data_IF_888436465119
#
_entry.id   IF_888436465119
#
_cell.length_a   1.000
_cell.length_b   1.000
_cell.length_c   1.000
_cell.angle_alpha   90.00
_cell.angle_beta   90.00
_cell.angle_gamma   90.00
#
_symmetry.space_group_name_H-M   'P 1'
#
loop_
_entity.id
_entity.type
_entity.pdbx_description
1 polymer ?
#
# COMPACT_ATOMS: atom_id res chain seq x y z
N UNK A 1 6.17 17.46 -4.09
CA UNK A 1 5.11 17.13 -3.12
C UNK A 1 4.72 15.65 -3.31
N UNK A 2 5.29 14.78 -2.40
CA UNK A 2 4.92 13.64 -1.63
C UNK A 2 3.73 13.49 -1.29
N UNK A 3 2.83 12.80 -1.62
CA UNK A 3 1.68 12.30 -0.92
C UNK A 3 1.54 11.81 0.35
N UNK A 4 0.71 12.33 1.48
CA UNK A 4 1.05 11.62 3.04
C UNK A 4 0.90 10.31 3.03
N UNK A 5 0.29 9.80 1.98
CA UNK A 5 0.24 8.60 2.66
C UNK A 5 1.25 7.30 1.70
N UNK A 6 1.86 8.11 1.13
CA UNK A 6 3.31 7.46 0.78
C UNK A 6 4.46 7.70 1.86
N UNK A 7 4.40 8.47 1.98
CA UNK A 7 5.29 8.86 3.04
C UNK A 7 5.54 8.09 4.55
N UNK A 8 3.95 7.88 4.75
CA UNK A 8 3.63 6.97 6.10
C UNK A 8 3.92 5.55 5.39
N UNK A 9 3.69 5.28 4.26
CA UNK A 9 3.94 3.81 3.69
C UNK A 9 5.38 3.60 3.67
N UNK A 10 6.42 4.37 3.36
CA UNK A 10 8.26 4.52 3.26
C UNK A 10 8.67 4.34 4.54
N UNK A 11 7.62 4.93 5.86
CA UNK A 11 8.67 5.32 7.07
C UNK A 11 8.16 4.49 8.12
N UNK A 12 6.82 4.05 7.82
CA UNK A 12 5.90 3.26 9.28
C UNK A 12 5.82 2.04 8.90
N UNK A 13 5.00 1.92 7.82
CA UNK A 13 4.38 0.56 7.24
C UNK A 13 5.55 -0.05 6.60
N UNK A 14 6.68 -0.03 5.99
CA UNK A 14 7.12 -0.64 5.10
C UNK A 14 8.26 -1.64 5.74
N UNK A 15 9.18 -0.85 7.19
CA UNK A 15 10.38 -1.69 8.07
C UNK A 15 8.89 -2.40 8.93
N UNK A 16 7.90 -1.81 9.46
CA UNK A 16 6.67 -2.58 10.31
C UNK A 16 6.69 -4.06 9.76
N UNK A 17 5.96 -4.51 8.36
CA UNK A 17 5.66 -5.15 7.79
C UNK A 17 7.32 -6.49 7.33
N UNK A 18 8.40 -5.63 7.68
CA UNK A 18 9.48 -6.39 6.74
C UNK A 18 9.91 -7.48 8.33
N UNK A 19 9.95 -6.18 9.77
CA UNK A 19 9.72 -7.22 10.91
C UNK A 19 9.40 -7.85 11.13
N UNK A 20 7.62 -7.91 10.99
CA UNK A 20 6.50 -9.43 11.34
C UNK A 20 6.48 -10.29 10.96
N UNK A 21 6.69 -10.18 9.41
CA UNK A 21 7.04 -11.19 8.53
C UNK A 21 8.69 -11.53 7.88
N UNK A 22 9.26 -10.87 8.25
CA UNK A 22 10.73 -11.03 8.08
C UNK A 22 11.18 -11.81 6.79
N UNK A 23 10.72 -10.66 5.80
CA UNK A 23 10.90 -10.52 4.35
C UNK A 23 12.22 -10.21 4.74
N UNK A 24 13.59 -11.30 3.67
CA UNK A 24 14.59 -10.96 3.32
C UNK A 24 15.16 -9.98 2.18
N UNK A 25 14.11 -9.60 1.54
CA UNK A 25 14.02 -8.20 0.25
C UNK A 25 13.31 -7.37 0.49
N UNK A 26 13.58 -5.92 1.03
CA UNK A 26 12.44 -5.35 0.59
C UNK A 26 11.71 -4.59 -0.45
N UNK A 27 11.70 -5.91 -1.97
CA UNK A 27 10.89 -5.43 -2.54
C UNK A 27 9.76 -6.54 -2.67
N UNK A 28 9.83 -7.61 -1.65
CA UNK A 28 8.95 -8.83 -1.23
C UNK A 28 7.47 -7.57 0.00
N UNK A 29 7.81 -6.43 0.36
CA UNK A 29 7.16 -5.89 0.71
C UNK A 29 5.83 -5.91 0.01
N UNK A 30 4.72 -5.83 0.55
CA UNK A 30 3.13 -5.86 -0.59
C UNK A 30 3.20 -4.50 -0.76
N UNK A 31 3.12 -3.91 -2.15
CA UNK A 31 2.59 -2.65 -2.42
C UNK A 31 1.03 -2.75 -3.24
N UNK A 32 0.58 -1.03 -2.93
CA UNK A 32 -0.45 -0.90 -3.28
C UNK A 32 -0.45 -0.43 -4.67
N UNK A 33 -1.40 -1.49 -5.70
CA UNK A 33 -1.02 -0.81 -7.05
C UNK A 33 -1.77 -0.28 -7.65
N UNK A 34 -3.49 -0.51 -7.66
CA UNK A 34 -4.14 0.23 -7.87
C UNK A 34 -5.33 -0.15 -6.95
N UNK A 35 -6.19 1.47 -6.83
CA UNK A 35 -7.68 1.30 -6.57
C UNK A 35 -9.05 1.37 -8.03
N UNK A 36 -9.22 0.21 -7.61
CA UNK A 36 -10.51 0.44 -8.63
C UNK A 36 -11.68 0.91 -7.96
N UNK A 37 -12.44 2.24 -8.13
CA UNK A 37 -13.70 2.70 -7.95
C UNK A 37 -14.98 1.67 -8.93
N UNK A 38 -15.70 0.81 -8.93
CA UNK A 38 -16.42 0.72 -9.52
C UNK A 38 -17.84 0.87 -8.91
N UNK A 39 -18.74 2.03 -9.77
CA UNK A 39 -19.75 2.62 -9.64
C UNK A 39 -20.62 1.85 -10.34
N UNK A 40 -21.33 0.46 -9.80
CA UNK A 40 -22.71 0.53 -10.89
C UNK A 40 -24.14 0.66 -10.64
N UNK A 41 -24.34 1.89 -11.16
CA UNK A 41 -26.20 2.68 -11.30
C UNK A 41 -26.87 1.59 -12.02
N UNK A 42 -27.26 0.99 -11.51
CA UNK A 42 -28.19 0.01 -12.11
C UNK A 42 -29.46 0.45 -12.12
N UNK A 43 -30.38 1.33 -12.81
CA UNK A 43 -31.62 1.39 -12.42
C UNK A 43 -31.72 3.09 -12.11
N UNK A 44 -31.68 3.86 -13.07
CA UNK A 44 -31.97 4.99 -12.81
C UNK A 44 -32.90 5.25 -13.07
#
# INVERSE_FOLDING_TARGET
>A
MATRLKEVYEKEIKPALMEEFGYANTYQVPKLEKIVLNMGVGDA
#
